data_IF_335599629897
#
_entry.id   IF_335599629897
#
_cell.length_a   1.000
_cell.length_b   1.000
_cell.length_c   1.000
_cell.angle_alpha   90.00
_cell.angle_beta   90.00
_cell.angle_gamma   90.00
#
_symmetry.space_group_name_H-M   'P 1'
#
loop_
_entity.id
_entity.type
_entity.pdbx_description
1 polymer ?
#
# COMPACT_ATOMS: atom_id res chain seq x y z
N UNK A 1 -25.95 2.52 10.23
CA UNK A 1 -25.83 1.19 9.34
C UNK A 1 -24.63 0.97 9.23
N UNK A 2 -23.79 -0.10 9.72
CA UNK A 2 -22.34 0.34 9.46
C UNK A 2 -21.80 -0.59 8.16
N UNK A 3 -21.24 -0.13 7.16
CA UNK A 3 -21.25 -1.38 6.18
C UNK A 3 -20.22 -2.26 6.31
N UNK A 4 -19.25 -2.37 7.20
CA UNK A 4 -18.00 -3.09 7.03
C UNK A 4 -18.09 -3.87 8.40
N UNK A 5 -19.23 -4.08 9.25
CA UNK A 5 -19.18 -4.49 10.62
C UNK A 5 -18.66 -5.76 10.83
N UNK A 6 -19.18 -6.53 9.70
CA UNK A 6 -18.72 -7.91 10.16
C UNK A 6 -17.88 -8.35 9.04
N UNK A 7 -16.89 -7.31 8.45
CA UNK A 7 -15.82 -7.22 7.50
C UNK A 7 -14.78 -7.59 8.11
N UNK A 8 -13.53 -8.04 7.82
CA UNK A 8 -12.01 -8.15 8.15
C UNK A 8 -11.41 -6.91 8.15
N UNK A 9 -12.17 -5.55 7.71
CA UNK A 9 -11.38 -4.43 7.20
C UNK A 9 -10.46 -4.62 6.35
N UNK A 10 -9.71 -3.46 6.01
CA UNK A 10 -8.99 -3.10 5.00
C UNK A 10 -8.21 -1.58 4.74
N UNK A 11 -7.35 -2.02 4.41
CA UNK A 11 -6.13 -0.47 4.69
C UNK A 11 -6.35 0.57 3.49
N UNK A 12 -6.54 1.98 3.53
CA UNK A 12 -6.47 2.38 2.96
C UNK A 12 -5.29 3.75 3.40
N UNK A 13 -4.53 4.08 2.13
CA UNK A 13 -3.13 4.63 2.39
C UNK A 13 -3.41 5.81 1.24
N UNK A 14 -3.13 7.43 1.32
CA UNK A 14 -3.32 7.98 0.17
C UNK A 14 -1.65 8.77 0.37
N UNK A 15 -1.15 8.73 -0.78
CA UNK A 15 0.33 9.07 -0.41
C UNK A 15 0.87 9.04 0.91
N UNK A 16 1.23 7.62 1.01
CA UNK A 16 2.28 7.48 2.67
C UNK A 16 3.39 7.50 2.05
N UNK A 17 4.21 7.52 1.04
CA UNK A 17 5.53 8.20 1.27
C UNK A 17 6.03 9.57 1.22
N UNK A 18 5.28 10.31 1.07
CA UNK A 18 5.69 11.62 1.47
C UNK A 18 6.42 11.90 2.37
N UNK A 19 7.82 12.48 1.84
CA UNK A 19 8.79 12.69 2.76
C UNK A 19 9.76 12.12 3.27
N UNK A 20 9.40 10.83 2.65
CA UNK A 20 10.18 9.60 3.29
C UNK A 20 11.54 9.12 2.34
N UNK A 21 12.81 9.58 2.95
CA UNK A 21 13.84 9.29 2.13
C UNK A 21 13.86 7.69 1.47
N UNK A 22 15.09 7.25 0.41
CA UNK A 22 14.76 6.13 -0.13
C UNK A 22 14.43 4.60 1.02
N UNK A 23 15.44 4.84 1.64
CA UNK A 23 15.70 3.80 2.51
C UNK A 23 14.45 3.47 3.40
N UNK A 24 14.25 4.83 4.39
CA UNK A 24 12.55 4.74 4.85
C UNK A 24 11.67 3.70 4.01
N UNK A 25 11.56 4.10 2.72
CA UNK A 25 10.59 3.92 1.39
C UNK A 25 10.36 2.36 1.49
N UNK A 26 11.74 2.21 0.97
CA UNK A 26 11.96 0.84 1.07
C UNK A 26 11.52 -0.48 1.99
N UNK A 27 11.84 0.28 3.22
CA UNK A 27 11.44 -0.50 4.45
C UNK A 27 9.97 -0.10 4.57
N UNK A 28 9.31 0.68 4.60
CA UNK A 28 7.55 0.98 4.21
C UNK A 28 7.10 0.21 3.62
N UNK A 29 7.21 0.06 2.23
CA UNK A 29 6.96 -0.96 1.23
C UNK A 29 6.84 -2.30 1.57
N UNK A 30 8.09 -2.81 2.04
CA UNK A 30 8.03 -4.19 2.60
C UNK A 30 7.43 -4.35 3.62
N UNK A 31 7.18 -3.56 4.58
CA UNK A 31 6.00 -4.02 5.46
C UNK A 31 5.00 -3.76 4.87
N UNK A 32 4.06 -2.85 4.35
CA UNK A 32 2.85 -3.07 3.53
C UNK A 32 2.89 -4.54 2.61
N UNK A 33 4.02 -4.74 1.66
CA UNK A 33 4.02 -5.95 1.39
C UNK A 33 3.51 -7.13 1.81
N UNK A 34 4.54 -7.50 3.44
CA UNK A 34 4.01 -8.14 4.27
C UNK A 34 2.74 -8.13 4.74
N UNK A 35 1.85 -7.10 5.18
CA UNK A 35 0.75 -7.05 5.46
C UNK A 35 -0.17 -7.57 4.57
N UNK A 36 -0.28 -7.00 3.30
CA UNK A 36 -0.89 -7.07 1.88
C UNK A 36 -1.13 -8.86 1.75
N UNK A 37 -0.25 -9.42 2.45
CA UNK A 37 -0.25 -10.91 2.71
C UNK A 37 -1.88 -11.38 3.36
N UNK A 38 -1.82 -10.89 4.48
CA UNK A 38 -2.99 -11.50 4.98
C UNK A 38 -4.24 -10.09 4.93
N UNK A 39 -3.95 -9.11 4.49
CA UNK A 39 -5.37 -8.03 4.82
C UNK A 39 -5.42 -7.59 3.13
N UNK A 40 -6.69 -6.92 2.80
CA UNK A 40 -6.53 -6.19 1.52
C UNK A 40 -6.21 -5.04 1.58
N UNK A 41 -4.82 -4.20 0.95
CA UNK A 41 -4.14 -2.73 0.90
C UNK A 41 -4.52 -1.50 -0.33
N UNK A 42 -5.37 -0.75 -0.14
CA UNK A 42 -6.02 -0.17 -1.18
C UNK A 42 -4.29 1.26 -0.98
N UNK A 43 -4.00 1.23 -1.87
CA UNK A 43 -2.49 2.67 -2.03
C UNK A 43 -3.00 3.71 -3.15
N UNK A 44 -3.20 4.46 -2.48
CA UNK A 44 -3.33 5.86 -3.72
C UNK A 44 -1.97 6.54 -3.80
N UNK A 45 -1.74 6.88 -4.89
CA UNK A 45 -0.38 7.56 -5.23
C UNK A 45 -0.46 8.54 -6.88
N UNK A 46 0.25 9.53 -7.00
CA UNK A 46 0.61 10.01 -8.03
C UNK A 46 1.95 10.01 -8.36
N UNK A 47 2.63 9.47 -7.60
CA UNK A 47 4.24 9.31 -7.94
C UNK A 47 4.15 7.93 -8.48
N UNK A 48 4.61 8.07 -9.93
CA UNK A 48 5.08 6.66 -10.44
C UNK A 48 5.69 5.83 -10.17
N UNK A 49 7.18 6.56 -9.25
CA UNK A 49 8.41 5.45 -8.89
C UNK A 49 7.87 5.00 -7.38
N UNK A 50 6.79 5.70 -6.78
CA UNK A 50 6.12 4.79 -5.30
C UNK A 50 5.21 3.81 -5.41
N UNK A 51 4.50 3.79 -7.15
CA UNK A 51 3.99 2.53 -7.36
C UNK A 51 4.43 1.36 -7.24
N UNK A 52 5.70 2.16 -8.40
CA UNK A 52 6.94 0.85 -9.07
C UNK A 52 7.54 0.24 -7.71
N UNK A 53 7.85 0.71 -7.28
CA UNK A 53 8.45 0.48 -5.58
C UNK A 53 7.64 -0.12 -4.63
N UNK A 54 6.44 -0.25 -4.74
CA UNK A 54 5.35 -1.26 -4.01
C UNK A 54 5.18 -2.87 -4.77
N UNK A 55 5.02 -2.16 -6.07
CA UNK A 55 5.14 -3.78 -6.82
C UNK A 55 6.28 -4.62 -6.95
N UNK A 56 7.76 -3.79 -6.51
CA UNK A 56 9.04 -4.46 -6.30
C UNK A 56 9.05 -5.19 -5.33
N UNK A 57 8.58 -4.64 -3.85
CA UNK A 57 8.15 -5.12 -2.49
C UNK A 57 7.16 -6.30 -2.51
N UNK A 58 6.57 -6.51 -3.33
CA UNK A 58 5.40 -8.18 -3.95
C UNK A 58 4.39 -7.27 -3.00
N UNK A 59 3.13 -8.40 -3.37
CA UNK A 59 1.94 -8.57 -2.58
C UNK A 59 0.90 -7.20 -3.26
N UNK A 60 1.79 -6.95 -3.87
CA UNK A 60 0.67 -5.65 -4.74
C UNK A 60 0.69 -5.55 -5.97
N UNK A 61 -0.18 -5.52 -6.43
CA UNK A 61 -0.32 -5.11 -8.32
C UNK A 61 -0.82 -3.84 -8.52
N UNK A 62 -0.42 -3.57 -9.82
CA UNK A 62 -0.99 -1.78 -10.14
C UNK A 62 -2.37 -2.06 -10.78
N UNK A 63 -3.45 -1.43 -10.43
CA UNK A 63 -5.10 -1.73 -11.01
C UNK A 63 -4.59 -0.24 -11.78
N UNK A 64 -5.04 -0.63 -13.59
CA UNK A 64 -4.99 0.61 -14.10
C UNK A 64 -7.09 1.33 -13.71
N UNK A 65 -6.50 2.53 -13.26
CA UNK A 65 -8.14 3.24 -12.80
C UNK A 65 -8.94 4.21 -14.01
#
# INVERSE_FOLDING_TARGET
ELYLKDDDGFLLLDDPFTDMDPARRTAAAGALAAFAQERQVLLLTCHPGHARELVEAGGVALTEG
#
